data_IF_448972140608
#
_entry.id   IF_448972140608
#
_cell.length_a   1.000
_cell.length_b   1.000
_cell.length_c   1.000
_cell.angle_alpha   90.00
_cell.angle_beta   90.00
_cell.angle_gamma   90.00
#
_symmetry.space_group_name_H-M   'P 1'
#
loop_
_entity.id
_entity.type
_entity.pdbx_description
1 polymer ?
#
# COMPACT_ATOMS: atom_id res chain seq x y z
N UNK A 1 1.31 -11.28 1.24
CA UNK A 1 1.00 -11.88 -0.49
C UNK A 1 -0.47 -12.17 -0.58
N UNK A 2 -1.04 -12.33 0.60
CA UNK A 2 -2.60 -12.52 0.41
C UNK A 2 -3.26 -11.08 0.24
N UNK A 3 -2.49 -10.21 1.42
CA UNK A 3 -3.19 -8.56 1.56
C UNK A 3 -3.24 -7.50 0.23
N UNK A 4 -1.76 -8.27 -0.69
CA UNK A 4 -1.77 -7.22 -1.95
C UNK A 4 -2.71 -7.81 -2.79
N UNK A 5 -2.68 -9.70 -3.24
CA UNK A 5 -3.82 -10.05 -3.71
C UNK A 5 -5.31 -9.49 -3.75
N UNK A 6 -5.67 -9.44 -2.10
CA UNK A 6 -6.64 -8.91 -1.67
C UNK A 6 -6.91 -7.63 -2.43
N UNK A 7 -5.85 -6.52 -1.78
CA UNK A 7 -6.06 -5.06 -2.35
C UNK A 7 -6.30 -5.10 -4.27
N UNK A 8 -5.17 -5.66 -4.74
CA UNK A 8 -5.66 -5.22 -5.89
C UNK A 8 -6.93 -6.41 -6.74
N UNK A 9 -7.38 -7.15 -5.98
CA UNK A 9 -8.92 -7.77 -6.57
C UNK A 9 -10.27 -6.52 -6.14
N UNK A 10 -9.77 -5.91 -4.64
CA UNK A 10 -10.67 -4.98 -4.30
C UNK A 10 -11.01 -3.49 -4.74
N UNK A 11 -12.27 -3.01 -5.39
CA UNK A 11 -11.88 -1.79 -6.24
C UNK A 11 -13.41 -1.44 -6.67
N UNK A 12 -13.57 -0.96 -7.53
CA UNK A 12 -14.63 -0.16 -8.00
C UNK A 12 -14.69 -1.34 -9.33
N UNK A 13 -13.97 -1.71 -9.67
CA UNK A 13 -14.70 -3.61 -10.35
C UNK A 13 -14.04 -4.68 -9.59
N UNK A 14 -14.77 -5.33 -9.26
CA UNK A 14 -14.21 -6.99 -8.78
C UNK A 14 -13.48 -7.64 -9.83
N UNK A 15 -12.63 -7.96 -9.93
CA UNK A 15 -11.48 -8.97 -10.26
C UNK A 15 -11.55 -10.07 -9.58
N UNK A 16 -11.56 -11.14 -10.42
CA UNK A 16 -11.32 -12.78 -9.22
C UNK A 16 -10.12 -12.65 -8.82
N UNK A 17 -9.23 -13.14 -7.98
CA UNK A 17 -8.24 -13.33 -7.16
C UNK A 17 -7.34 -13.82 -7.97
N UNK A 18 -7.81 -15.33 -9.07
CA UNK A 18 -7.11 -15.84 -9.81
C UNK A 18 -6.87 -15.38 -11.05
N UNK A 19 -7.56 -14.31 -11.22
CA UNK A 19 -7.43 -13.65 -12.61
C UNK A 19 -6.07 -12.33 -12.13
N UNK A 20 -6.36 -12.03 -10.94
CA UNK A 20 -5.16 -10.98 -10.79
C UNK A 20 -3.66 -11.65 -10.32
N UNK A 21 -3.82 -13.30 -10.40
CA UNK A 21 -2.96 -13.85 -10.06
C UNK A 21 -2.06 -13.97 -11.49
N UNK A 22 -2.65 -14.30 -12.84
CA UNK A 22 -2.45 -14.26 -13.83
C UNK A 22 -2.16 -13.29 -14.27
N UNK A 23 -2.89 -12.04 -14.65
CA UNK A 23 -2.67 -10.80 -14.48
C UNK A 23 -0.67 -9.80 -13.81
N UNK A 24 -0.82 -10.62 -12.62
CA UNK A 24 0.78 -11.03 -12.42
C UNK A 24 2.04 -11.25 -12.79
N UNK A 25 1.53 -12.38 -12.89
CA UNK A 25 2.55 -13.51 -13.59
C UNK A 25 2.82 -13.72 -15.50
N UNK A 26 2.06 -12.29 -16.17
CA UNK A 26 1.74 -12.59 -17.28
C UNK A 26 1.09 -13.35 -18.19
N UNK A 27 0.34 -14.18 -17.24
CA UNK A 27 -0.40 -15.42 -18.21
C UNK A 27 -2.01 -14.95 -18.64
N UNK A 28 -2.04 -13.82 -18.38
CA UNK A 28 -3.36 -13.05 -18.78
C UNK A 28 -3.46 -12.32 -19.88
N UNK A 29 -4.69 -12.61 -20.83
CA UNK A 29 -4.37 -12.41 -22.46
C UNK A 29 -4.76 -10.30 -22.42
N UNK A 30 -4.80 -9.68 -23.28
CA UNK A 30 -4.96 -8.58 -23.43
C UNK A 30 -6.68 -8.22 -22.80
N UNK A 31 -6.55 -7.60 -21.73
CA UNK A 31 -8.15 -7.41 -21.20
C UNK A 31 -8.00 -6.09 -20.01
N UNK A 32 -9.48 -5.32 -20.32
CA UNK A 32 -9.41 -3.58 -19.73
C UNK A 32 -8.95 -4.24 -18.21
N UNK A 33 -8.64 -5.69 -17.63
CA UNK A 33 -8.68 -5.79 -16.24
C UNK A 33 -7.26 -5.79 -16.14
N UNK A 34 -6.10 -6.05 -16.70
CA UNK A 34 -4.64 -5.71 -17.10
C UNK A 34 -4.29 -4.23 -16.66
N UNK A 35 -5.32 -3.58 -17.69
CA UNK A 35 -4.95 -2.03 -17.47
C UNK A 35 -5.02 -2.24 -16.27
N UNK A 36 -6.55 -2.18 -15.44
CA UNK A 36 -6.60 -1.31 -14.26
C UNK A 36 -5.93 -1.88 -13.32
N UNK A 37 -5.54 -3.50 -13.29
CA UNK A 37 -4.67 -4.15 -11.88
C UNK A 37 -3.28 -3.48 -12.36
N UNK A 38 -2.25 -3.22 -13.47
CA UNK A 38 -1.01 -2.99 -13.30
C UNK A 38 -1.09 -1.37 -13.64
N UNK A 39 -1.83 -0.50 -14.55
CA UNK A 39 -1.52 0.70 -14.56
C UNK A 39 -2.09 1.49 -13.32
N UNK A 40 -3.02 1.13 -12.70
CA UNK A 40 -4.03 2.10 -11.50
C UNK A 40 -3.82 1.17 -10.31
N UNK A 41 -3.83 0.18 -10.08
CA UNK A 41 -3.86 -0.74 -8.78
C UNK A 41 -2.87 -1.14 -8.29
N UNK A 42 -1.81 -1.49 -9.08
CA UNK A 42 -0.51 -1.97 -8.88
C UNK A 42 0.07 -0.21 -8.19
N UNK A 43 0.42 0.52 -8.66
CA UNK A 43 1.23 1.22 -8.29
C UNK A 43 0.65 1.94 -6.72
N UNK A 44 -0.57 2.51 -6.26
CA UNK A 44 -1.53 2.62 -5.64
C UNK A 44 -0.85 1.82 -3.95
N UNK A 45 -1.29 0.34 -4.36
CA UNK A 45 -1.19 -0.51 -3.53
C UNK A 45 0.48 -0.68 -2.98
N UNK A 46 1.21 -0.41 -4.10
CA UNK A 46 2.85 -0.53 -3.71
C UNK A 46 3.10 0.98 -2.83
N UNK A 47 2.53 2.11 -3.22
CA UNK A 47 2.74 2.99 -2.40
C UNK A 47 2.03 3.18 -1.46
N UNK A 48 0.91 2.78 -0.76
CA UNK A 48 0.24 2.17 0.13
C UNK A 48 1.26 1.23 1.33
N UNK A 49 1.96 0.34 0.32
CA UNK A 49 2.78 -0.67 1.60
C UNK A 49 3.94 0.43 1.95
N UNK A 50 4.72 0.92 0.95
CA UNK A 50 6.11 1.93 1.08
C UNK A 50 5.65 3.33 2.31
N UNK A 51 4.67 3.52 2.30
CA UNK A 51 3.89 4.67 3.32
C UNK A 51 3.93 3.73 4.90
N UNK A 52 2.99 2.75 4.68
CA UNK A 52 3.10 2.18 5.53
C UNK A 52 3.85 1.64 6.68
N UNK A 53 5.10 1.37 5.88
CA UNK A 53 6.27 0.44 6.18
C UNK A 53 7.25 1.98 6.93
N UNK A 54 6.94 2.78 6.34
CA UNK A 54 7.99 4.08 6.29
C UNK A 54 7.14 4.77 7.78
N UNK A 55 5.87 4.69 8.34
CA UNK A 55 5.52 5.00 9.20
C UNK A 55 5.26 4.13 10.24
N UNK A 56 5.58 3.13 10.20
CA UNK A 56 5.58 2.11 11.36
C UNK A 56 7.01 2.08 12.05
N UNK A 57 8.33 2.31 10.68
CA UNK A 57 10.09 2.64 11.07
C UNK A 57 9.43 3.65 11.75
N UNK A 58 9.17 4.88 12.09
CA UNK A 58 9.18 6.57 12.36
C UNK A 58 8.83 6.04 13.66
N UNK A 59 7.44 5.62 13.62
CA UNK A 59 7.05 5.23 14.65
C UNK A 59 7.45 4.01 15.99
N UNK A 60 8.21 3.20 15.52
CA UNK A 60 9.16 2.57 16.52
C UNK A 60 10.39 3.26 17.08
N UNK A 61 10.74 3.50 16.17
CA UNK A 61 11.90 4.71 16.24
C UNK A 61 11.50 5.57 17.74
N UNK A 62 10.47 6.72 17.45
CA UNK A 62 9.91 7.19 18.30
C UNK A 62 9.52 6.75 19.72
N UNK A 63 8.90 5.88 19.57
CA UNK A 63 8.58 4.98 20.73
C UNK A 63 10.10 4.70 21.86
N UNK A 64 10.83 4.16 20.63
CA UNK A 64 11.98 3.79 21.52
C UNK A 64 13.17 5.07 21.47
N UNK A 65 12.89 6.25 21.46
CA UNK A 65 13.69 7.52 21.97
C UNK A 65 13.04 7.63 23.12
N UNK A 66 11.63 8.33 23.24
CA UNK A 66 10.95 8.66 24.07
C UNK A 66 10.75 7.37 25.19
N UNK A 67 10.74 6.42 25.19
CA UNK A 67 11.03 5.26 25.79
C UNK A 67 9.37 4.96 26.32
N UNK A 68 8.33 5.70 25.15
CA UNK A 68 6.48 5.52 25.04
C UNK A 68 5.84 5.14 24.47
N UNK A 69 5.56 3.69 24.53
CA UNK A 69 4.86 3.15 23.52
C UNK A 69 3.56 4.08 23.15
N UNK A 70 2.96 4.84 23.42
CA UNK A 70 2.03 5.89 23.25
C UNK A 70 2.31 7.12 22.40
N UNK A 71 3.86 6.95 22.56
CA UNK A 71 4.35 8.29 21.55
C UNK A 71 3.71 8.09 20.24
N UNK A 72 3.44 9.21 19.67
CA UNK A 72 2.49 9.03 17.79
C UNK A 72 3.73 9.89 17.10
N UNK A 73 4.48 9.19 15.87
CA UNK A 73 4.88 10.05 15.18
C UNK A 73 4.87 11.68 14.61
N UNK A 74 3.39 11.77 14.32
CA UNK A 74 2.79 12.95 14.02
C UNK A 74 3.05 13.91 15.06
N UNK A 75 3.93 13.90 16.05
CA UNK A 75 3.84 14.76 17.18
C UNK A 75 5.45 15.69 16.71
N UNK A 76 6.09 15.63 16.03
CA UNK A 76 7.49 16.25 15.61
C UNK A 76 6.87 17.24 14.38
N UNK A 77 5.63 17.43 13.68
CA UNK A 77 5.00 18.66 12.87
C UNK A 77 5.93 18.36 11.67
N UNK A 78 6.44 16.77 11.15
CA UNK A 78 6.64 16.91 9.60
C UNK A 78 5.20 16.60 8.80
N UNK A 79 4.23 16.49 9.50
CA UNK A 79 2.93 16.21 9.31
C UNK A 79 2.48 17.73 8.77
N UNK A 80 2.59 18.73 9.05
CA UNK A 80 2.19 19.92 8.74
C UNK A 80 2.93 20.58 7.83
N UNK A 81 4.35 19.97 7.84
CA UNK A 81 5.25 20.79 7.01
C UNK A 81 5.08 20.13 5.78
N UNK A 82 4.67 18.89 5.66
CA UNK A 82 4.38 18.33 4.17
C UNK A 82 2.76 18.66 3.90
N UNK A 83 2.39 19.33 4.54
CA UNK A 83 0.60 19.47 3.75
C UNK A 83 0.64 21.16 3.34
N UNK A 84 2.18 21.71 2.95
CA UNK A 84 2.24 22.72 1.95
C UNK A 84 3.05 22.74 0.93
#
# INVERSE_FOLDING_TARGET
>A
AAAVVAALALGSVRIPPGQVLDILTGRAEASPFRTIVLDVRLPRVLLGIVVGAGLAVIGTVLQALVRNQLADPFLLGVSSGAST
#
